data_IF_658816806377
#
_entry.id   IF_658816806377
#
_cell.length_a   1.000
_cell.length_b   1.000
_cell.length_c   1.000
_cell.angle_alpha   90.00
_cell.angle_beta   90.00
_cell.angle_gamma   90.00
#
_symmetry.space_group_name_H-M   'P 1'
#
loop_
_entity.id
_entity.type
_entity.pdbx_description
1 polymer ?
#
# COMPACT_ATOMS: atom_id res chain seq x y z
N UNK A 1 1.97 19.29 6.96
CA UNK A 1 1.52 19.81 5.77
C UNK A 1 0.93 18.87 5.27
N UNK A 2 -0.42 18.88 4.49
CA UNK A 2 -1.26 18.28 4.01
C UNK A 2 -0.81 18.31 2.29
N UNK A 3 0.25 17.96 1.68
CA UNK A 3 0.70 17.91 0.18
C UNK A 3 -0.37 17.36 -0.33
N UNK A 4 -0.52 18.48 -1.30
CA UNK A 4 -1.78 17.70 -2.46
C UNK A 4 -1.37 16.96 -3.10
N UNK A 5 -2.25 15.70 -2.97
CA UNK A 5 -2.42 14.88 -3.63
C UNK A 5 -1.74 14.57 -5.46
N UNK A 6 -1.98 15.92 -6.08
CA UNK A 6 -1.18 15.90 -7.27
C UNK A 6 0.01 16.14 -7.27
N UNK A 7 0.88 16.78 -6.48
CA UNK A 7 2.14 17.48 -6.25
C UNK A 7 3.02 15.73 -5.97
N UNK A 8 2.41 15.12 -5.06
CA UNK A 8 2.41 13.50 -4.77
C UNK A 8 2.81 12.81 -6.06
N UNK A 9 1.31 12.96 -6.87
CA UNK A 9 1.56 11.98 -7.95
C UNK A 9 2.25 12.06 -9.29
N UNK A 10 2.59 13.75 -9.06
CA UNK A 10 4.07 14.34 -10.15
C UNK A 10 5.53 14.10 -9.64
N UNK A 11 5.46 13.43 -8.85
CA UNK A 11 7.32 13.50 -8.56
C UNK A 11 7.98 11.88 -9.51
N UNK A 12 8.95 11.97 -9.44
CA UNK A 12 9.40 10.69 -10.29
C UNK A 12 9.35 10.04 -8.99
N UNK A 13 8.63 8.65 -8.82
CA UNK A 13 8.82 8.00 -7.85
C UNK A 13 8.87 6.56 -8.00
N UNK A 14 10.02 6.14 -6.98
CA UNK A 14 11.04 5.01 -7.50
C UNK A 14 10.24 4.07 -6.98
N UNK A 15 11.01 2.65 -7.01
CA UNK A 15 9.86 1.79 -6.74
C UNK A 15 10.22 0.96 -5.49
N UNK A 16 11.22 2.03 -4.42
CA UNK A 16 11.08 1.82 -3.06
C UNK A 16 10.52 2.98 -2.63
N UNK A 17 10.16 4.14 -3.16
CA UNK A 17 9.53 5.06 -2.32
C UNK A 17 8.19 4.85 -2.68
N UNK A 18 7.63 3.71 -3.84
CA UNK A 18 6.50 3.42 -3.99
C UNK A 18 5.91 1.96 -2.71
N UNK A 19 7.11 1.79 -1.86
CA UNK A 19 6.75 1.08 -0.81
C UNK A 19 6.08 2.12 0.16
N UNK A 20 7.12 2.68 0.28
CA UNK A 20 6.94 3.91 1.38
C UNK A 20 5.52 4.86 1.23
N UNK A 21 5.38 4.95 -0.13
CA UNK A 21 3.85 5.58 -0.26
C UNK A 21 2.91 5.22 -0.31
N UNK A 22 2.45 3.77 -0.86
CA UNK A 22 1.48 3.15 -1.06
C UNK A 22 1.05 2.43 0.26
N UNK A 23 2.10 1.94 1.04
CA UNK A 23 1.97 1.18 2.48
C UNK A 23 2.20 1.46 3.67
N UNK A 24 2.59 3.25 4.02
CA UNK A 24 3.15 3.55 5.00
C UNK A 24 4.58 2.96 5.76
N UNK A 25 4.89 2.06 4.96
CA UNK A 25 6.15 1.60 5.69
C UNK A 25 7.74 2.59 6.02
N UNK A 26 7.70 2.75 7.59
CA UNK A 26 8.87 3.59 7.81
C UNK A 26 10.27 3.09 7.51
N UNK A 27 11.13 3.66 7.56
CA UNK A 27 12.81 3.29 6.94
C UNK A 27 13.08 2.01 7.99
N UNK A 28 12.81 1.59 8.79
CA UNK A 28 12.67 0.28 9.47
C UNK A 28 11.86 -1.40 9.17
N UNK A 29 10.66 -0.96 8.73
CA UNK A 29 9.94 -1.59 8.03
C UNK A 29 10.70 -2.10 6.40
N UNK A 30 10.79 -0.77 5.99
CA UNK A 30 11.93 -0.91 4.71
C UNK A 30 13.10 -1.92 5.15
N UNK A 31 13.85 -1.57 6.22
CA UNK A 31 15.09 -2.15 6.77
C UNK A 31 14.57 -3.77 7.01
N UNK A 32 13.78 -4.30 7.50
CA UNK A 32 13.00 -5.68 7.66
C UNK A 32 12.95 -6.23 6.40
N UNK A 33 11.78 -5.34 5.26
CA UNK A 33 11.69 -6.18 4.61
C UNK A 33 12.93 -6.84 3.58
N UNK A 34 14.12 -5.47 2.93
CA UNK A 34 15.51 -5.68 2.52
C UNK A 34 15.86 -7.11 2.90
N UNK A 35 15.82 -7.32 4.29
CA UNK A 35 16.70 -8.14 5.32
C UNK A 35 16.19 -9.63 4.86
N UNK A 36 14.38 -9.49 4.54
CA UNK A 36 14.12 -10.91 3.81
C UNK A 36 14.19 -10.84 2.80
N UNK A 37 14.41 -9.94 1.72
CA UNK A 37 14.91 -9.94 0.47
C UNK A 37 15.94 -10.67 0.05
N UNK A 38 17.04 -10.35 0.93
CA UNK A 38 18.15 -10.42 0.71
C UNK A 38 18.91 -12.30 1.09
N UNK A 39 17.76 -12.51 1.95
CA UNK A 39 18.24 -13.94 2.35
C UNK A 39 17.82 -15.20 1.54
N UNK A 40 18.42 -16.35 1.00
CA UNK A 40 18.06 -17.29 0.21
C UNK A 40 17.19 -18.06 0.80
N UNK A 41 16.71 -17.89 1.88
CA UNK A 41 15.49 -18.44 2.63
C UNK A 41 14.70 -17.77 3.60
N UNK A 42 13.92 -18.37 4.24
CA UNK A 42 12.62 -17.68 5.40
C UNK A 42 13.97 -17.39 6.27
N UNK A 43 13.32 -16.35 7.32
CA UNK A 43 14.22 -16.19 8.40
C UNK A 43 13.08 -16.05 9.21
N UNK A 44 13.44 -16.37 10.76
CA UNK A 44 12.69 -16.23 11.62
C UNK A 44 12.98 -15.02 12.44
N UNK A 45 11.96 -14.35 13.01
CA UNK A 45 11.91 -13.45 13.87
C UNK A 45 12.95 -12.78 14.92
N UNK A 46 13.87 -13.92 15.26
CA UNK A 46 15.33 -13.43 16.07
C UNK A 46 16.36 -13.41 14.69
N UNK A 47 16.34 -14.07 14.00
CA UNK A 47 17.31 -13.97 12.24
C UNK A 47 17.06 -12.23 11.93
N UNK A 48 16.30 -11.86 11.62
CA UNK A 48 15.40 -10.59 11.66
C UNK A 48 16.17 -9.48 12.13
N UNK A 49 15.96 -9.63 13.64
CA UNK A 49 16.40 -8.53 14.71
C UNK A 49 17.81 -8.93 14.64
N UNK A 50 18.40 -9.60 14.47
CA UNK A 50 19.65 -9.76 14.38
C UNK A 50 20.55 -9.00 13.26
N UNK A 51 19.98 -9.33 11.87
CA UNK A 51 20.58 -8.70 10.58
C UNK A 51 20.07 -7.37 10.85
N UNK A 52 18.73 -6.67 11.26
CA UNK A 52 18.49 -5.25 11.34
C UNK A 52 19.31 -4.36 12.82
N UNK A 53 19.92 -5.35 13.60
CA UNK A 53 20.34 -4.85 14.57
C UNK A 53 18.74 -4.07 15.53
N UNK A 54 18.05 -4.63 15.96
CA UNK A 54 16.87 -4.49 16.98
C UNK A 54 16.33 -5.46 17.75
N UNK A 55 15.62 -4.90 18.58
CA UNK A 55 15.23 -5.83 19.36
C UNK A 55 13.85 -6.58 18.27
N UNK A 56 13.97 -8.20 18.93
CA UNK A 56 12.88 -9.25 18.63
C UNK A 56 11.43 -8.80 18.81
N UNK A 57 10.96 -7.67 19.97
CA UNK A 57 9.73 -7.07 19.68
C UNK A 57 9.45 -6.06 18.73
N UNK A 58 10.77 -5.49 18.39
CA UNK A 58 10.60 -4.42 16.60
C UNK A 58 10.78 -5.54 15.94
N UNK A 59 11.53 -6.30 15.35
CA UNK A 59 11.73 -6.58 14.84
C UNK A 59 10.06 -7.78 14.02
N UNK A 60 9.50 -8.33 15.23
CA UNK A 60 8.36 -8.40 15.07
C UNK A 60 7.28 -7.91 14.84
N UNK A 61 7.00 -6.37 15.45
CA UNK A 61 6.14 -5.80 15.20
C UNK A 61 6.44 -5.14 13.20
N UNK A 62 7.23 -5.54 12.85
CA UNK A 62 7.98 -4.97 11.43
C UNK A 62 7.03 -6.06 10.51
N UNK A 63 7.51 -7.28 11.26
CA UNK A 63 7.06 -8.29 10.33
C UNK A 63 5.72 -8.39 10.41
N UNK A 64 4.93 -7.86 11.18
CA UNK A 64 3.69 -8.27 11.33
C UNK A 64 3.27 -7.09 10.25
N UNK A 65 3.32 -5.91 10.43
CA UNK A 65 2.59 -4.87 9.65
C UNK A 65 3.30 -5.01 8.17
N UNK A 66 4.67 -5.81 7.69
CA UNK A 66 4.67 -5.99 6.47
C UNK A 66 3.62 -7.58 6.24
N UNK A 67 3.19 -8.49 6.64
CA UNK A 67 2.59 -9.54 6.44
C UNK A 67 0.93 -9.18 6.41
N UNK A 68 0.27 -8.44 7.42
CA UNK A 68 -0.94 -7.69 6.90
C UNK A 68 -0.93 -6.69 5.61
N UNK A 69 0.27 -5.99 5.10
CA UNK A 69 0.37 -5.28 4.42
C UNK A 69 0.57 -5.69 3.04
N UNK A 70 0.78 -7.48 3.41
CA UNK A 70 0.73 -8.30 2.11
C UNK A 70 2.23 -8.37 1.26
N UNK A 71 3.42 -8.06 1.81
CA UNK A 71 4.40 -8.27 1.68
C UNK A 71 4.82 -9.70 1.63
N UNK A 72 4.80 -10.02 2.93
CA UNK A 72 5.42 -11.08 3.69
C UNK A 72 4.59 -12.22 4.49
N UNK A 73 4.70 -13.41 3.95
CA UNK A 73 4.10 -14.56 3.91
C UNK A 73 4.85 -15.06 5.38
N UNK A 74 4.25 -16.09 6.39
CA UNK A 74 4.62 -16.83 7.43
C UNK A 74 4.45 -18.01 6.69
N UNK A 75 5.50 -18.89 7.20
CA UNK A 75 5.69 -20.30 6.94
C UNK A 75 5.95 -21.20 8.23
N UNK A 76 5.21 -22.18 8.36
CA UNK A 76 5.69 -23.31 9.77
C UNK A 76 6.51 -24.02 9.26
N UNK A 77 7.55 -23.82 9.80
CA UNK A 77 8.50 -25.16 9.37
C UNK A 77 8.63 -26.13 10.69
N UNK A 78 8.06 -27.34 10.71
CA UNK A 78 8.15 -28.51 11.57
C UNK A 78 9.53 -29.28 11.77
N UNK A 79 10.12 -29.65 12.81
CA UNK A 79 10.90 -29.93 13.39
C UNK A 79 11.00 -31.68 13.22
N UNK A 80 12.13 -32.54 12.60
CA UNK A 80 12.00 -33.61 12.96
C UNK A 80 11.71 -34.56 13.94
N UNK A 81 11.94 -33.91 15.24
CA UNK A 81 12.48 -34.40 16.66
C UNK A 81 10.34 -33.64 17.04
N UNK A 82 9.92 -33.09 16.62
CA UNK A 82 8.73 -32.32 17.33
C UNK A 82 8.91 -30.67 17.51
N UNK A 83 7.85 -30.51 17.64
CA UNK A 83 7.81 -28.53 17.10
C UNK A 83 7.47 -27.76 16.20
N UNK A 84 8.02 -26.78 16.07
CA UNK A 84 7.66 -25.90 14.90
C UNK A 84 7.92 -24.60 15.16
N UNK A 85 8.56 -23.79 13.78
CA UNK A 85 8.93 -22.33 14.19
C UNK A 85 8.67 -22.32 12.74
N UNK A 86 8.26 -20.55 12.59
CA UNK A 86 7.51 -19.93 11.39
C UNK A 86 8.97 -18.97 11.10
N UNK A 87 8.54 -19.18 9.82
CA UNK A 87 10.08 -17.94 9.18
C UNK A 87 9.19 -17.41 8.61
N UNK A 88 9.66 -16.56 8.05
CA UNK A 88 9.05 -15.25 6.96
C UNK A 88 9.78 -15.42 5.53
N UNK A 89 8.86 -14.89 4.95
CA UNK A 89 9.79 -14.90 3.13
C UNK A 89 9.04 -13.80 2.52
N UNK A 90 9.86 -12.89 1.75
CA UNK A 90 8.82 -11.65 0.96
C UNK A 90 8.33 -12.67 0.34
N UNK A 91 6.54 -12.00 -0.22
CA UNK A 91 5.77 -12.56 -1.25
C UNK A 91 6.35 -12.08 -3.04
N UNK A 92 5.93 -12.58 -3.35
CA UNK A 92 6.82 -12.64 -4.97
C UNK A 92 6.54 -11.08 -5.84
N UNK A 93 7.61 -10.52 -6.38
CA UNK A 93 6.89 -9.15 -6.81
C UNK A 93 5.45 -9.18 -7.53
N UNK A 94 5.38 -10.32 -8.37
CA UNK A 94 4.16 -10.57 -8.97
C UNK A 94 2.92 -10.02 -8.13
N UNK A 95 2.56 -10.63 -7.08
CA UNK A 95 1.81 -10.80 -5.96
C UNK A 95 1.67 -9.54 -5.45
N UNK A 96 2.53 -8.79 -5.32
CA UNK A 96 2.85 -7.45 -4.40
C UNK A 96 2.46 -6.32 -5.45
N UNK A 97 2.54 -6.73 -7.08
CA UNK A 97 2.40 -5.83 -8.04
C UNK A 97 0.52 -6.05 -8.15
N UNK A 98 -0.13 -7.18 -8.14
CA UNK A 98 -1.50 -7.16 -8.20
C UNK A 98 -2.62 -6.18 -7.37
N UNK A 99 -1.95 -6.92 -5.98
CA UNK A 99 -2.36 -6.18 -4.99
C UNK A 99 -2.01 -4.70 -4.85
N UNK A 100 -0.91 -3.80 -5.38
CA UNK A 100 -0.87 -2.77 -5.76
C UNK A 100 -1.56 -1.92 -6.57
N UNK A 101 -2.17 -2.56 -7.96
CA UNK A 101 -3.17 -2.86 -8.65
C UNK A 101 -4.45 -2.56 -8.23
N UNK A 102 -4.76 -3.80 -7.18
CA UNK A 102 -6.08 -3.70 -6.68
C UNK A 102 -6.41 -2.43 -6.09
N UNK A 103 -5.48 -2.27 -5.30
CA UNK A 103 -5.35 -0.73 -4.10
C UNK A 103 -6.34 0.82 -4.66
N UNK A 104 -4.97 0.33 -5.95
CA UNK A 104 -4.64 1.67 -6.62
C UNK A 104 -6.42 1.58 -7.78
N UNK A 105 -6.89 0.98 -8.09
CA UNK A 105 -8.24 0.75 -8.85
C UNK A 105 -9.48 1.08 -7.73
N UNK A 106 -9.11 0.45 -6.52
CA UNK A 106 -10.33 0.60 -5.33
C UNK A 106 -10.35 2.17 -4.81
N UNK A 107 -9.22 2.54 -5.00
CA UNK A 107 -9.18 4.37 -4.75
C UNK A 107 -9.55 5.30 -5.71
N UNK A 108 -9.37 4.37 -6.85
CA UNK A 108 -10.04 5.22 -8.39
C UNK A 108 -11.53 5.24 -8.22
N UNK A 109 -12.19 4.32 -8.11
CA UNK A 109 -13.44 4.23 -7.55
C UNK A 109 -13.86 4.92 -6.86
N UNK A 110 -13.08 5.59 -5.70
CA UNK A 110 -13.48 5.94 -4.29
C UNK A 110 -13.79 7.28 -4.95
N UNK A 111 -12.41 7.78 -5.21
CA UNK A 111 -11.60 9.26 -5.93
C UNK A 111 -12.86 9.66 -6.71
N UNK A 112 -13.14 8.76 -8.02
CA UNK A 112 -14.27 8.91 -8.89
C UNK A 112 -16.07 9.46 -8.32
N UNK A 113 -15.98 8.15 -6.98
CA UNK A 113 -17.31 8.53 -6.56
C UNK A 113 -17.40 10.29 -5.57
N UNK A 114 -16.66 10.40 -5.01
CA UNK A 114 -16.33 11.70 -4.55
C UNK A 114 -16.50 13.10 -5.54
N UNK A 115 -15.70 12.67 -6.89
CA UNK A 115 -15.68 14.12 -7.60
C UNK A 115 -17.03 13.80 -7.92
N UNK A 116 -17.72 12.80 -8.57
CA UNK A 116 -19.77 12.71 -8.84
C UNK A 116 -20.25 13.41 -7.99
N UNK A 117 -20.08 12.94 -6.64
CA UNK A 117 -20.86 13.68 -5.63
C UNK A 117 -20.78 15.22 -5.72
N UNK A 118 -18.95 15.77 -5.85
CA UNK A 118 -18.56 16.95 -6.06
C UNK A 118 -20.20 17.84 -7.16
N UNK A 119 -19.70 16.82 -8.51
CA UNK A 119 -20.24 17.46 -9.52
C UNK A 119 -22.07 17.41 -8.98
N UNK A 120 -22.86 16.57 -8.72
CA UNK A 120 -23.86 16.97 -8.48
C UNK A 120 -24.13 17.93 -7.53
N UNK A 121 -23.55 18.17 -6.22
CA UNK A 121 -23.65 18.91 -5.39
C UNK A 121 -22.99 20.29 -6.01
N UNK A 122 -22.33 20.96 -6.77
CA UNK A 122 -22.15 22.14 -7.42
C UNK A 122 -21.80 22.42 -9.09
N UNK A 123 -22.27 21.39 -9.73
CA UNK A 123 -22.96 21.47 -10.95
C UNK A 123 -23.93 21.92 -11.93
N UNK A 124 -24.79 23.26 -10.78
CA UNK A 124 -25.65 23.65 -10.78
C UNK A 124 -25.94 23.57 -12.22
N UNK A 125 -27.86 23.50 -12.06
CA UNK A 125 -28.18 23.77 -14.01
C UNK A 125 -27.80 24.59 -14.83
N UNK A 126 -26.63 24.19 -15.82
CA UNK A 126 -26.46 25.01 -17.04
C UNK A 126 -27.42 25.84 -17.33
N UNK A 127 -28.20 26.90 -16.86
CA UNK A 127 -28.90 27.31 -17.97
C UNK A 127 -29.33 27.20 -19.03
N UNK A 128 -30.80 26.61 -19.19
CA UNK A 128 -31.45 26.31 -20.66
C UNK A 128 -31.58 27.80 -20.94
N UNK A 129 -31.01 28.39 -21.64
CA UNK A 129 -30.86 29.84 -22.28
C UNK A 129 -31.80 29.04 -23.95
N UNK A 130 -33.12 29.43 -23.57
CA UNK A 130 -34.07 28.71 -25.14
C UNK A 130 -35.06 29.06 -24.84
N UNK A 131 -35.84 29.80 -24.66
CA UNK A 131 -36.99 30.09 -25.21
C UNK A 131 -37.34 31.98 -24.90
N UNK A 132 -36.78 32.91 -25.44
CA UNK A 132 -37.72 34.46 -25.64
C UNK A 132 -39.08 33.86 -26.68
N UNK A 133 -39.88 34.05 -25.69
CA UNK A 133 -41.72 34.25 -26.45
C UNK A 133 -41.31 35.40 -27.65
N UNK A 134 -41.35 35.28 -28.92
CA UNK A 134 -41.48 36.20 -30.17
C UNK A 134 -42.28 37.11 -29.47
N UNK A 135 -42.37 38.12 -30.03
CA UNK A 135 -43.37 39.54 -29.36
C UNK A 135 -44.31 39.13 -30.63
N UNK A 136 -45.88 39.75 -29.94
CA UNK A 136 -47.15 39.90 -30.80
C UNK A 136 -48.00 40.37 -30.77
N UNK A 137 -47.38 41.73 -31.55
CA UNK A 137 -48.69 42.88 -31.45
C UNK A 137 -49.79 43.13 -30.23
#
# INVERSE_FOLDING_TARGET
MADAIAEYLQRDLECVDLLECVHGMNGRDTAVFRALTDADGGLTVDAVADRVGCERSTAYRSISRLAEAGFVASEQVNYDHGGYYHVYRPRSSREVADDMRRLLNDWYAQVGRLVGEFDDRYGGPRGETGSVPADSS
#
